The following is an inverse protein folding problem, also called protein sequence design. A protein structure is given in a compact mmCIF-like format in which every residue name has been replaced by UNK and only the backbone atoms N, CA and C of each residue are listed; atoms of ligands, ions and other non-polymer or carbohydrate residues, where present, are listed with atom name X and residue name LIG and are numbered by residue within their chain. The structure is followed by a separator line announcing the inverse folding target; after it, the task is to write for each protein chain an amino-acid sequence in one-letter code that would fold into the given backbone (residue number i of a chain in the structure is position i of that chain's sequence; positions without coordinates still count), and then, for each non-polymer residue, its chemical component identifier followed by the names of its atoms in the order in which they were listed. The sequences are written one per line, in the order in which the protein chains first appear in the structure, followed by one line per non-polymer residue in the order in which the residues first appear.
data_IF_607098449997
#
_entry.id   IF_607098449997
#
_cell.length_a   1.000
_cell.length_b   1.000
_cell.length_c   1.000
_cell.angle_alpha   90.00
_cell.angle_beta   90.00
_cell.angle_gamma   90.00
#
_symmetry.space_group_name_H-M   'P 1'
#
loop_
_entity.id
_entity.type
_entity.pdbx_description
1 polymer ?
#
# COMPACT_ATOMS: atom_id res chain seq x y z
N UNK A 1 7.02 -34.98 13.14
CA UNK A 1 6.16 -34.14 14.05
C UNK A 1 5.71 -33.40 13.90
N UNK A 2 4.12 -32.99 14.45
CA UNK A 2 2.80 -32.43 14.33
C UNK A 2 2.83 -31.59 15.29
N UNK A 3 3.80 -30.03 14.41
CA UNK A 3 4.02 -29.02 15.54
C UNK A 3 2.51 -28.41 16.11
N UNK A 4 2.16 -28.42 17.57
CA UNK A 4 1.28 -28.03 18.55
C UNK A 4 1.44 -26.53 17.70
N UNK A 5 -0.34 -26.44 17.17
CA UNK A 5 -0.73 -25.05 16.67
C UNK A 5 -1.44 -24.28 17.79
N UNK A 6 -0.85 -23.35 18.05
CA UNK A 6 -1.15 -22.39 19.16
C UNK A 6 -2.51 -21.76 18.91
N UNK A 7 -3.54 -21.85 19.45
CA UNK A 7 -4.89 -21.02 18.97
C UNK A 7 -4.44 -19.98 18.37
N UNK A 8 -5.14 -19.32 17.46
CA UNK A 8 -4.94 -17.97 17.29
C UNK A 8 -5.49 -17.19 17.78
N UNK A 9 -4.73 -16.11 18.11
CA UNK A 9 -5.35 -14.83 18.84
C UNK A 9 -6.26 -14.33 18.12
N UNK A 10 -7.11 -13.75 18.82
CA UNK A 10 -8.66 -13.45 18.42
C UNK A 10 -8.40 -12.10 17.41
N UNK A 11 -9.39 -11.77 16.72
CA UNK A 11 -9.31 -10.36 16.40
C UNK A 11 -9.00 -9.02 17.08
N UNK A 12 -9.89 -9.01 17.62
CA UNK A 12 -9.90 -7.48 18.58
C UNK A 12 -8.74 -7.73 19.69
N UNK A 13 -8.16 -8.86 20.22
CA UNK A 13 -7.18 -8.23 20.65
C UNK A 13 -5.98 -7.88 19.96
N UNK A 14 -5.66 -8.58 18.66
CA UNK A 14 -4.46 -7.70 17.79
C UNK A 14 -4.93 -6.46 17.02
N UNK A 15 -6.26 -5.74 17.24
CA UNK A 15 -6.43 -4.82 16.97
C UNK A 15 -5.88 -3.97 17.86
N UNK A 16 -6.47 -4.22 19.35
CA UNK A 16 -6.22 -3.50 20.70
C UNK A 16 -4.54 -3.57 20.64
N UNK A 17 -3.55 -4.72 20.47
CA UNK A 17 -2.39 -4.76 20.48
C UNK A 17 -1.61 -3.07 19.67
N UNK A 18 -2.41 -3.41 18.34
CA UNK A 18 -1.87 -2.46 17.02
C UNK A 18 -2.21 -1.28 17.58
N UNK A 19 -3.29 -1.03 18.28
CA UNK A 19 -3.61 0.58 18.49
C UNK A 19 -2.80 1.05 20.00
N UNK A 20 -2.39 0.34 20.49
CA UNK A 20 -1.34 0.43 21.85
C UNK A 20 -0.25 0.81 21.02
N UNK A 21 0.06 0.21 19.92
CA UNK A 21 1.63 0.21 19.50
C UNK A 21 1.54 1.43 18.83
N UNK A 22 0.60 1.94 18.75
CA UNK A 22 0.29 3.49 17.81
C UNK A 22 0.53 4.93 18.81
N UNK A 23 0.23 4.38 19.47
CA UNK A 23 0.12 5.26 20.45
C UNK A 23 1.42 6.25 20.50
N UNK A 24 1.51 7.28 20.81
CA UNK A 24 3.01 7.91 20.91
C UNK A 24 3.69 7.43 22.22
N UNK A 25 4.47 7.42 22.33
CA UNK A 25 5.77 6.19 22.90
C UNK A 25 5.96 5.24 23.08
N UNK A 26 4.60 4.58 22.60
CA UNK A 26 4.88 3.02 22.54
C UNK A 26 5.88 2.27 21.25
N UNK A 27 6.80 1.28 21.98
CA UNK A 27 7.29 0.52 20.69
C UNK A 27 6.50 -0.72 20.46
N UNK A 28 6.47 -1.50 19.13
CA UNK A 28 6.39 -2.92 18.84
C UNK A 28 6.82 -4.16 20.24
N UNK A 29 7.79 -3.47 20.34
CA UNK A 29 8.90 -4.28 21.40
C UNK A 29 8.16 -3.91 22.81
N UNK A 30 8.47 -2.73 23.27
CA UNK A 30 7.44 -2.75 24.71
C UNK A 30 5.98 -3.09 25.39
N UNK A 31 5.21 -3.04 23.92
CA UNK A 31 3.50 -3.68 23.94
C UNK A 31 4.02 -5.23 23.82
N UNK A 32 4.73 -5.55 22.73
CA UNK A 32 5.00 -7.17 22.93
C UNK A 32 5.59 -7.45 24.21
N UNK A 33 6.46 -7.24 24.97
CA UNK A 33 6.73 -7.17 25.72
C UNK A 33 5.86 -7.31 27.29
N UNK A 34 5.01 -6.65 27.32
CA UNK A 34 3.47 -6.18 27.92
C UNK A 34 2.48 -6.97 27.86
N UNK A 35 2.22 -7.50 26.46
CA UNK A 35 1.43 -8.72 26.23
C UNK A 35 1.49 -10.12 25.93
N UNK A 36 3.17 -10.26 26.45
CA UNK A 36 3.78 -11.26 26.22
C UNK A 36 3.50 -12.64 24.35
N UNK A 37 3.83 -11.08 23.85
CA UNK A 37 3.60 -11.90 22.85
C UNK A 37 4.51 -11.42 21.81
N UNK A 38 5.49 -11.46 20.30
CA UNK A 38 6.29 -11.23 20.32
C UNK A 38 6.10 -10.22 19.30
N UNK A 39 7.69 -9.14 19.43
CA UNK A 39 7.10 -8.30 18.24
C UNK A 39 6.85 -8.12 17.33
N UNK A 40 7.29 -9.44 16.00
CA UNK A 40 7.18 -9.54 15.21
C UNK A 40 5.82 -10.33 14.85
N UNK A 41 5.02 -10.50 15.97
CA UNK A 41 3.68 -10.45 15.75
C UNK A 41 3.20 -9.30 15.66
N UNK A 42 3.57 -8.42 16.32
CA UNK A 42 2.31 -6.89 16.30
C UNK A 42 2.81 -6.16 15.07
N UNK A 43 3.99 -6.52 14.67
CA UNK A 43 4.19 -5.64 13.09
C UNK A 43 3.76 -6.84 11.99
N UNK A 44 3.61 -7.62 11.99
CA UNK A 44 2.59 -8.99 11.17
C UNK A 44 1.10 -7.97 11.55
N UNK A 45 0.56 -7.98 12.46
CA UNK A 45 -0.85 -7.33 12.62
C UNK A 45 -0.92 -6.25 11.93
N UNK A 46 -0.06 -5.35 12.38
CA UNK A 46 -0.17 -3.58 11.73
C UNK A 46 -0.20 -4.36 10.48
N UNK A 47 0.71 -4.80 10.00
CA UNK A 47 0.97 -5.44 8.38
C UNK A 47 -0.62 -5.36 7.63
N UNK A 48 -1.07 -6.38 8.46
CA UNK A 48 -2.47 -6.73 8.25
C UNK A 48 -3.34 -5.80 8.00
N UNK A 49 -3.61 -5.25 9.07
CA UNK A 49 -4.85 -4.35 9.23
C UNK A 49 -4.18 -3.28 8.33
N UNK A 50 -3.05 -3.09 8.04
CA UNK A 50 -2.78 -1.48 6.76
C UNK A 50 -3.50 -2.24 5.22
N UNK A 51 -3.32 -3.31 5.37
CA UNK A 51 -3.56 -3.80 4.61
C UNK A 51 -4.98 -4.34 3.81
N UNK A 52 -5.66 -4.32 5.25
CA UNK A 52 -7.21 -4.73 5.29
C UNK A 52 -7.62 -3.48 5.00
N UNK A 53 -7.18 -2.23 5.82
CA UNK A 53 -7.97 -1.22 5.27
C UNK A 53 -7.87 -0.49 4.10
N UNK A 54 -6.44 -0.52 2.95
CA UNK A 54 -6.28 -0.42 2.01
C UNK A 54 -6.90 -1.49 0.85
N UNK A 55 -7.22 -2.81 0.81
CA UNK A 55 -8.42 -3.53 0.40
C UNK A 55 -9.88 -3.05 0.80
N UNK A 56 -9.71 -2.15 1.94
CA UNK A 56 -11.58 -1.78 2.72
C UNK A 56 -11.55 -0.97 1.82
N UNK A 57 -10.65 -0.05 1.38
CA UNK A 57 -10.65 1.15 0.80
C UNK A 57 -11.05 1.19 -0.59
N UNK A 58 -10.18 -0.13 -1.45
CA UNK A 58 -10.42 -0.35 -2.31
C UNK A 58 -11.53 -1.43 -2.68
N UNK A 59 -12.52 -1.28 -1.60
CA UNK A 59 -13.64 -2.74 -1.83
C UNK A 59 -14.65 -1.61 -0.98
N UNK A 60 -15.13 -0.50 -1.48
CA UNK A 60 -16.41 0.43 -1.57
C UNK A 60 -17.51 -0.37 -1.63
N UNK A 61 -19.01 -0.85 -1.03
CA UNK A 61 -19.67 -1.50 -1.47
C UNK A 61 -19.38 -2.73 -1.97
N UNK A 62 -18.76 -3.44 -1.54
CA UNK A 62 -18.68 -5.24 -2.58
C UNK A 62 -17.76 -5.41 -3.35
N UNK A 63 -17.09 -4.30 -4.48
CA UNK A 63 -16.67 -4.13 -5.47
C UNK A 63 -14.70 -4.46 -4.92
N UNK A 64 -14.17 -5.35 -5.30
CA UNK A 64 -12.76 -5.77 -5.35
C UNK A 64 -12.06 -4.57 -6.33
N UNK A 65 -11.49 -3.17 -6.28
CA UNK A 65 -11.13 -2.31 -6.89
C UNK A 65 -9.75 -3.11 -6.54
N UNK A 66 -9.35 -3.88 -6.35
CA UNK A 66 -8.05 -4.08 -6.07
C UNK A 66 -7.12 -5.04 -6.88
N UNK A 67 -8.13 -5.29 -7.57
CA UNK A 67 -7.25 -6.14 -9.44
C UNK A 67 -7.37 -5.93 -10.48
N UNK A 68 -8.82 -5.25 -10.81
CA UNK A 68 -8.84 -4.74 -12.15
C UNK A 68 -8.96 -3.39 -12.09
N UNK A 69 -8.49 -2.01 -11.35
CA UNK A 69 -9.06 -1.03 -11.66
C UNK A 69 -7.02 -0.93 -11.32
N UNK A 70 -6.15 -1.85 -10.94
CA UNK A 70 -4.53 -1.80 -10.89
C UNK A 70 -4.51 -1.80 -12.55
N UNK A 71 -4.99 -2.60 -13.31
CA UNK A 71 -4.05 -2.66 -14.64
C UNK A 71 -4.64 -1.87 -15.44
N UNK A 72 -5.76 -1.38 -15.62
CA UNK A 72 -6.34 -0.41 -16.46
C UNK A 72 -5.76 1.39 -15.91
N UNK A 73 -5.47 1.75 -14.69
CA UNK A 73 -5.20 2.63 -14.38
C UNK A 73 -3.26 2.94 -14.29
N UNK A 74 -2.81 1.76 -14.61
CA UNK A 74 -1.45 1.06 -14.84
C UNK A 74 -1.15 1.59 -16.89
N UNK A 75 -2.00 1.06 -17.26
CA UNK A 75 -2.21 0.97 -18.95
C UNK A 75 -2.44 2.93 -19.26
N UNK A 76 -3.11 3.31 -18.39
CA UNK A 76 -3.36 4.72 -18.43
C UNK A 76 -2.69 5.67 -18.43
N UNK A 77 -2.11 5.16 -17.16
CA UNK A 77 -0.68 5.92 -17.09
C UNK A 77 0.71 6.06 -17.45
N UNK A 78 0.93 4.70 -18.11
CA UNK A 78 1.93 4.62 -19.18
C UNK A 78 1.59 4.87 -20.54
N UNK A 79 0.43 4.96 -20.65
CA UNK A 79 -0.44 5.78 -22.60
C UNK A 79 -0.47 7.46 -21.89
N UNK A 80 -0.52 7.58 -20.76
CA UNK A 80 -0.22 9.38 -20.61
C UNK A 80 0.90 9.95 -20.52
N UNK A 81 1.92 8.95 -20.04
CA UNK A 81 3.32 9.19 -20.17
C UNK A 81 4.07 9.47 -21.47
N UNK A 82 3.65 8.09 -22.75
CA UNK A 82 4.36 8.20 -23.58
C UNK A 82 3.72 8.98 -24.65
N UNK A 83 2.17 9.60 -24.21
CA UNK A 83 1.44 10.72 -25.03
C UNK A 83 2.46 12.29 -24.83
N UNK A 84 2.77 12.58 -23.41
CA UNK A 84 3.58 13.58 -23.48
C UNK A 84 4.78 13.84 -23.53
N UNK A 85 5.70 12.46 -23.67
CA UNK A 85 6.99 12.56 -24.72
C UNK A 85 6.73 12.80 -25.77
N UNK A 86 6.11 11.96 -26.59
CA UNK A 86 5.60 12.78 -27.95
C UNK A 86 5.08 14.15 -28.26
N UNK A 87 4.15 14.65 -27.31
CA UNK A 87 3.70 15.60 -27.16
C UNK A 87 5.23 17.08 -26.74
N UNK A 88 6.35 16.41 -26.21
CA UNK A 88 7.62 17.47 -26.12
C UNK A 88 8.19 17.02 -27.24
N UNK A 89 8.41 16.00 -27.53
CA UNK A 89 9.11 16.07 -28.52
C UNK A 89 9.11 16.90 -29.90
N UNK A 90 7.60 16.84 -30.29
CA UNK A 90 7.14 17.31 -31.60
C UNK A 90 7.30 19.09 -31.05
N UNK A 91 6.72 19.65 -29.58
CA UNK A 91 6.85 20.86 -29.36
C UNK A 91 8.65 21.26 -29.54
N UNK A 92 9.62 20.49 -29.27
CA UNK A 92 10.93 20.80 -29.79
C UNK A 92 11.35 20.60 -31.11
N UNK A 93 11.10 20.17 -31.71
CA UNK A 93 11.15 19.63 -33.42
C UNK A 93 10.59 21.08 -33.89
N UNK A 94 9.18 21.65 -33.33
CA UNK A 94 8.61 22.68 -33.84
C UNK A 94 9.27 23.84 -33.55
N UNK A 95 9.92 23.96 -32.11
CA UNK A 95 10.89 25.43 -32.07
C UNK A 95 12.15 24.91 -32.97
N UNK A 96 12.73 23.85 -33.20
CA UNK A 96 14.00 24.06 -34.21
C UNK A 96 13.19 24.23 -35.31
N UNK A 97 12.65 24.00 -36.09
CA UNK A 97 12.14 24.34 -37.47
C UNK A 97 11.64 25.87 -37.73
N UNK A 98 11.15 26.35 -36.44
CA UNK A 98 10.87 27.72 -36.37
C UNK A 98 12.32 28.76 -36.15
N UNK A 99 13.33 28.23 -35.68
CA UNK A 99 14.31 28.88 -35.23
C UNK A 99 15.15 28.49 -36.85
N UNK A 100 15.08 27.53 -37.78
CA UNK A 100 15.58 27.41 -38.49
C UNK A 100 15.46 27.83 -40.13
N UNK A 101 14.10 29.05 -40.13
CA UNK A 101 13.74 29.76 -40.67
C UNK A 101 14.38 31.13 -40.82
N UNK A 102 15.99 31.25 -41.45
CA UNK A 102 15.95 32.20 -42.10
C UNK A 102 17.20 31.80 -42.85
#
# INVERSE_FOLDING_TARGET
MTGKRRPAYTEEFRREAVKRAEQPGNTNASVAKELGVSAQQIYNWRRQFNRLTEKQFNSLNGVDYSKDESAEARRLRKENAELKKEVEFLKKAAAYFANQKE
#
